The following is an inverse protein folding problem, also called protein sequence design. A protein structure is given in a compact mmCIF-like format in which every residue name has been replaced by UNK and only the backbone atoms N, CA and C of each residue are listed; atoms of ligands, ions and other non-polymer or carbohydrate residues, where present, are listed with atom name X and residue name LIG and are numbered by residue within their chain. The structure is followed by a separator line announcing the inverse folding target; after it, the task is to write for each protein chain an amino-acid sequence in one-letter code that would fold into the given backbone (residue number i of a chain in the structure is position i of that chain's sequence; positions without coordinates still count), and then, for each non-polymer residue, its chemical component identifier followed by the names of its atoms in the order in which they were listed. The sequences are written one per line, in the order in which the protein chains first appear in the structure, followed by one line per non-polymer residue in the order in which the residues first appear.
data_IF_018764727519
#
_entry.id   IF_018764727519
#
_cell.length_a   1.000
_cell.length_b   1.000
_cell.length_c   1.000
_cell.angle_alpha   90.00
_cell.angle_beta   90.00
_cell.angle_gamma   90.00
#
_symmetry.space_group_name_H-M   'P 1'
#
loop_
_entity.id
_entity.type
_entity.pdbx_description
1 polymer ?
#
# COMPACT_ATOMS: atom_id res chain seq x y z
N UNK A 1 -5.99 -14.70 -34.82
CA UNK A 1 -6.64 -12.93 -35.59
C UNK A 1 -7.71 -12.75 -35.38
N UNK A 2 -8.56 -12.11 -35.12
CA UNK A 2 -9.82 -11.32 -36.06
C UNK A 2 -9.52 -9.94 -36.03
N UNK A 3 -8.52 -8.96 -36.35
CA UNK A 3 -8.33 -7.65 -36.52
C UNK A 3 -9.60 -7.16 -35.58
N UNK A 4 -9.75 -6.62 -34.45
CA UNK A 4 -10.66 -5.94 -34.23
C UNK A 4 -10.64 -4.01 -35.04
N UNK A 5 -11.76 -3.82 -35.78
CA UNK A 5 -12.03 -2.47 -36.30
C UNK A 5 -12.03 -1.59 -35.12
N UNK A 6 -10.54 -1.17 -34.83
CA UNK A 6 -10.85 0.02 -33.75
C UNK A 6 -10.92 1.43 -34.72
N UNK A 7 -11.77 2.31 -33.92
CA UNK A 7 -11.86 3.58 -34.44
C UNK A 7 -11.37 4.79 -33.78
N UNK A 8 -10.90 5.36 -34.48
CA UNK A 8 -9.43 6.51 -33.88
C UNK A 8 -10.31 7.88 -34.16
N UNK A 9 -10.03 8.55 -32.86
CA UNK A 9 -10.40 9.92 -33.09
C UNK A 9 -9.18 11.21 -33.01
N UNK A 10 -9.20 12.11 -33.16
CA UNK A 10 -8.27 12.86 -32.73
C UNK A 10 -9.29 14.47 -31.95
N UNK A 11 -9.08 14.63 -30.69
CA UNK A 11 -9.54 15.45 -30.00
C UNK A 11 -8.74 16.55 -29.60
N UNK A 12 -9.55 17.48 -28.96
CA UNK A 12 -8.73 19.18 -28.53
C UNK A 12 -7.82 18.64 -27.22
N UNK A 13 -7.22 19.07 -26.00
CA UNK A 13 -6.40 18.92 -25.45
C UNK A 13 -7.75 18.74 -23.73
N UNK A 14 -9.09 19.44 -24.41
CA UNK A 14 -10.11 19.30 -23.20
C UNK A 14 -11.19 17.95 -23.76
N UNK A 15 -10.95 16.77 -24.33
CA UNK A 15 -11.41 15.94 -24.91
C UNK A 15 -12.59 16.54 -26.00
N UNK A 16 -12.74 17.27 -26.17
CA UNK A 16 -13.88 18.15 -27.40
C UNK A 16 -13.76 17.82 -28.68
N UNK A 17 -14.52 17.99 -29.39
CA UNK A 17 -13.90 18.28 -31.04
C UNK A 17 -13.58 17.16 -31.77
N UNK A 18 -14.31 15.91 -31.70
CA UNK A 18 -13.82 14.64 -31.96
C UNK A 18 -13.61 14.77 -33.60
N UNK A 19 -12.35 14.42 -34.37
CA UNK A 19 -12.24 14.29 -35.83
C UNK A 19 -12.38 12.96 -35.93
N UNK A 20 -13.01 11.96 -36.43
CA UNK A 20 -12.62 10.75 -37.00
C UNK A 20 -11.65 10.93 -37.90
N UNK A 21 -10.53 9.62 -37.22
CA UNK A 21 -9.18 9.14 -38.22
C UNK A 21 -9.52 8.06 -38.74
N UNK A 22 -8.97 8.13 -40.35
CA UNK A 22 -9.56 7.07 -41.49
C UNK A 22 -7.45 6.39 -41.01
N UNK A 23 -7.48 5.03 -40.76
CA UNK A 23 -6.20 4.20 -40.21
C UNK A 23 -5.80 3.19 -41.62
N UNK A 24 -4.75 3.42 -41.86
CA UNK A 24 -4.33 2.02 -42.71
C UNK A 24 -3.85 0.97 -41.92
N UNK A 25 -4.96 -0.12 -42.18
CA UNK A 25 -4.82 -1.05 -40.76
C UNK A 25 -5.50 -0.66 -39.60
N UNK A 26 -6.64 -1.45 -39.24
CA UNK A 26 -6.95 -1.70 -37.93
C UNK A 26 -5.90 -0.65 -36.87
N UNK A 27 -5.82 0.48 -36.40
CA UNK A 27 -4.88 1.12 -35.84
C UNK A 27 -4.01 0.35 -35.14
N UNK A 28 -2.76 0.08 -34.68
CA UNK A 28 -2.32 -0.88 -33.76
C UNK A 28 -1.31 -0.01 -32.35
N UNK A 29 -1.99 -0.23 -31.24
CA UNK A 29 -1.61 0.21 -30.24
C UNK A 29 -1.80 -0.25 -29.73
N UNK A 30 -0.31 -0.59 -28.43
CA UNK A 30 -0.11 -1.55 -27.76
C UNK A 30 -0.38 -1.29 -26.21
N UNK A 31 -1.28 -1.52 -25.71
CA UNK A 31 -2.26 -1.01 -24.14
C UNK A 31 -1.19 -1.51 -23.36
N UNK A 32 0.54 -2.06 -23.09
CA UNK A 32 1.42 -2.31 -22.47
C UNK A 32 1.56 -1.44 -21.06
N UNK A 33 0.76 -1.44 -20.07
CA UNK A 33 0.86 -1.48 -19.03
C UNK A 33 2.05 -2.25 -18.55
N UNK A 34 2.92 -3.29 -18.92
CA UNK A 34 3.74 -3.77 -18.77
C UNK A 34 4.68 -3.18 -19.51
N UNK A 35 5.02 -2.04 -20.08
CA UNK A 35 5.62 -0.96 -21.31
C UNK A 35 6.03 0.12 -21.13
N UNK A 36 6.04 1.19 -21.67
CA UNK A 36 6.48 2.44 -21.95
C UNK A 36 5.44 3.40 -21.51
N UNK A 37 4.75 2.99 -20.86
CA UNK A 37 2.91 3.91 -20.21
C UNK A 37 2.10 3.60 -21.61
N UNK A 38 1.88 2.61 -22.19
CA UNK A 38 1.08 2.57 -23.17
C UNK A 38 1.06 3.12 -24.29
N UNK A 39 2.24 2.61 -25.10
CA UNK A 39 2.94 3.34 -26.47
C UNK A 39 1.97 2.72 -27.41
N UNK A 40 1.44 4.12 -28.33
CA UNK A 40 0.66 4.15 -29.45
C UNK A 40 1.18 4.26 -30.61
N UNK A 41 1.70 3.49 -32.41
CA UNK A 41 1.60 4.28 -33.65
C UNK A 41 0.74 3.83 -34.68
N UNK A 42 -0.16 4.64 -35.12
CA UNK A 42 -0.79 5.09 -35.99
C UNK A 42 -0.08 5.41 -37.22
N UNK A 43 -0.87 4.78 -38.57
CA UNK A 43 -0.70 5.87 -40.09
C UNK A 43 -1.67 5.44 -40.56
N UNK A 44 -1.91 7.20 -40.80
CA UNK A 44 -3.11 7.59 -41.56
C UNK A 44 -2.96 7.80 -42.75
N UNK A 45 -3.52 7.45 -43.91
CA UNK A 45 -3.79 7.94 -45.52
C UNK A 45 -3.86 9.60 -45.13
N UNK A 46 -2.92 10.68 -46.56
CA UNK A 46 -3.49 11.69 -46.73
C UNK A 46 -4.43 11.94 -47.69
N UNK A 47 -5.40 12.11 -47.52
CA UNK A 47 -6.63 11.75 -48.59
C UNK A 47 -8.18 12.85 -48.40
N UNK A 48 -8.75 13.50 -48.79
CA UNK A 48 -9.88 13.41 -48.62
C UNK A 48 -10.50 12.62 -47.52
N UNK A 49 -11.23 13.44 -46.83
CA UNK A 49 -12.00 12.62 -45.59
C UNK A 49 -11.16 11.53 -44.43
N UNK A 50 -10.11 12.04 -44.59
CA UNK A 50 -9.08 11.20 -43.54
C UNK A 50 -8.67 11.46 -42.30
N UNK A 51 -9.10 12.81 -41.57
CA UNK A 51 -8.79 13.59 -40.81
C UNK A 51 -7.54 13.67 -40.46
N UNK A 52 -6.30 13.35 -41.41
CA UNK A 52 -5.34 13.69 -41.42
C UNK A 52 -4.40 14.97 -41.07
N UNK A 53 -5.36 16.38 -41.49
CA UNK A 53 -4.90 17.22 -41.01
C UNK A 53 -5.21 18.09 -39.77
N UNK A 54 -5.78 17.47 -39.02
CA UNK A 54 -6.49 17.85 -37.69
C UNK A 54 -5.29 17.03 -36.53
N UNK A 55 -4.38 16.19 -37.06
CA UNK A 55 -3.15 15.65 -35.99
C UNK A 55 -1.57 16.65 -36.17
N UNK A 56 -1.81 17.02 -34.86
CA UNK A 56 -1.20 17.64 -34.41
C UNK A 56 -0.34 16.88 -33.33
N UNK A 57 1.13 17.71 -32.98
CA UNK A 57 1.94 17.65 -31.78
C UNK A 57 0.68 18.20 -30.60
N UNK A 58 1.06 17.70 -29.04
CA UNK A 58 0.25 17.74 -28.14
C UNK A 58 -1.30 17.52 -28.46
N UNK A 59 -2.21 17.35 -29.79
CA UNK A 59 -3.63 16.66 -29.49
C UNK A 59 -3.80 15.54 -28.66
N UNK A 60 -5.11 15.25 -28.76
CA UNK A 60 -4.78 13.72 -27.48
C UNK A 60 -5.53 13.10 -28.94
N UNK A 61 -5.28 11.89 -29.25
CA UNK A 61 -5.74 11.01 -29.27
C UNK A 61 -6.80 9.97 -28.55
N UNK A 62 -7.99 9.31 -29.25
CA UNK A 62 -9.00 8.29 -28.56
C UNK A 62 -8.83 7.38 -29.67
N UNK A 63 -8.70 5.28 -28.78
CA UNK A 63 -8.93 4.46 -29.78
C UNK A 63 -10.43 4.09 -29.41
N UNK A 64 -11.31 4.01 -29.96
CA UNK A 64 -12.48 3.42 -29.39
C UNK A 64 -12.63 1.63 -30.03
N UNK A 65 -12.98 0.85 -28.99
CA UNK A 65 -13.48 -0.27 -29.32
C UNK A 65 -14.79 -0.69 -29.19
N UNK A 66 -15.48 -0.92 -30.79
CA UNK A 66 -16.71 -0.94 -30.84
C UNK A 66 -17.65 0.21 -30.35
N UNK A 67 -17.16 1.71 -29.93
CA UNK A 67 -18.12 2.72 -29.45
C UNK A 67 -17.22 2.78 -28.38
N UNK A 68 -16.86 2.42 -27.64
CA UNK A 68 -16.13 2.88 -25.96
C UNK A 68 -14.87 3.34 -26.23
N UNK A 69 -14.61 4.01 -25.94
CA UNK A 69 -12.86 4.56 -25.37
C UNK A 69 -12.54 3.92 -24.84
N UNK A 70 -11.14 3.14 -25.36
CA UNK A 70 -10.48 2.19 -24.50
C UNK A 70 -8.83 2.75 -24.05
N UNK A 71 -8.40 3.48 -25.56
CA UNK A 71 -7.19 3.72 -24.80
C UNK A 71 -6.99 5.74 -25.02
N UNK A 72 -7.16 6.42 -24.33
CA UNK A 72 -6.59 7.65 -24.78
C UNK A 72 -5.16 8.65 -24.42
N UNK A 73 -4.31 9.12 -25.67
CA UNK A 73 -2.97 9.45 -25.00
C UNK A 73 -2.80 10.83 -25.91
N UNK A 74 -1.09 11.59 -25.27
CA UNK A 74 -0.75 12.49 -25.94
C UNK A 74 -0.01 11.91 -27.55
N UNK A 75 -0.43 13.21 -28.63
CA UNK A 75 0.43 12.86 -29.95
C UNK A 75 1.80 13.29 -29.60
N UNK A 76 2.65 12.92 -29.36
CA UNK A 76 4.28 13.29 -29.29
C UNK A 76 5.05 13.52 -30.26
N UNK A 77 4.93 12.67 -31.48
CA UNK A 77 5.46 12.51 -32.66
C UNK A 77 4.71 12.49 -34.10
N UNK A 78 5.35 13.27 -34.75
CA UNK A 78 4.63 13.09 -36.46
C UNK A 78 5.27 13.17 -37.41
N UNK A 79 5.27 12.20 -37.72
CA UNK A 79 6.10 11.76 -39.36
C UNK A 79 5.25 11.51 -40.73
N UNK A 80 5.61 12.74 -41.08
CA UNK A 80 4.77 13.00 -42.74
C UNK A 80 6.04 12.60 -43.53
N UNK A 81 5.03 11.85 -44.23
CA UNK A 81 5.95 10.59 -45.35
C UNK A 81 5.47 11.74 -46.73
N UNK A 82 6.79 12.81 -47.18
CA UNK A 82 5.70 13.39 -48.34
C UNK A 82 6.13 12.77 -49.84
N UNK A 83 7.04 11.74 -49.98
CA UNK A 83 7.46 11.38 -51.25
C UNK A 83 7.13 10.55 -52.01
N UNK A 84 5.61 11.15 -52.10
CA UNK A 84 4.93 10.74 -53.54
C UNK A 84 4.03 12.12 -54.03
N UNK A 85 4.36 12.09 -55.48
CA UNK A 85 3.22 12.78 -56.56
C UNK A 85 1.91 12.64 -56.20
N UNK A 86 1.42 11.56 -56.00
CA UNK A 86 0.10 11.28 -55.83
C UNK A 86 -0.26 11.77 -54.33
N UNK A 87 -1.30 12.12 -54.17
CA UNK A 87 -1.96 12.73 -52.50
C UNK A 87 -2.03 11.33 -51.96
N UNK A 88 -2.75 10.72 -52.57
CA UNK A 88 -3.40 9.09 -51.81
C UNK A 88 -1.84 8.08 -51.96
N UNK A 89 -1.17 8.78 -51.54
CA UNK A 89 0.18 7.96 -51.32
C UNK A 89 0.86 8.86 -50.18
N UNK A 90 0.55 9.66 -49.91
CA UNK A 90 1.10 10.04 -48.67
C UNK A 90 0.44 9.24 -47.40
N UNK A 91 1.51 9.47 -46.29
CA UNK A 91 1.04 8.91 -45.15
C UNK A 91 1.48 9.83 -44.00
N UNK A 92 1.10 9.76 -42.73
CA UNK A 92 0.86 10.68 -41.56
C UNK A 92 1.39 9.25 -40.76
N UNK A 93 2.33 9.56 -39.97
CA UNK A 93 2.53 8.26 -38.84
C UNK A 93 2.78 9.27 -37.73
N UNK A 94 1.68 8.77 -36.63
CA UNK A 94 2.05 9.13 -35.59
C UNK A 94 2.14 8.32 -34.48
N UNK A 95 2.93 8.48 -33.11
CA UNK A 95 3.48 7.74 -31.86
C UNK A 95 3.11 8.92 -30.93
N UNK A 96 2.61 8.39 -29.97
CA UNK A 96 2.61 9.18 -28.16
C UNK A 96 2.68 7.94 -27.47
N UNK A 97 2.40 8.65 -26.01
CA UNK A 97 1.69 7.79 -24.96
C UNK A 97 0.64 8.20 -24.42
N UNK A 98 0.38 7.46 -23.25
CA UNK A 98 -0.82 7.94 -22.54
C UNK A 98 -0.50 8.65 -21.18
N UNK A 99 -1.43 9.56 -20.70
CA UNK A 99 -1.30 10.33 -19.93
C UNK A 99 -0.92 10.36 -18.90
N UNK A 100 -0.56 8.66 -18.00
CA UNK A 100 -0.61 7.81 -17.31
C UNK A 100 1.50 8.05 -17.17
N UNK A 101 2.31 8.82 -18.88
CA UNK A 101 3.13 8.96 -18.71
C UNK A 101 3.91 10.72 -17.71
N UNK A 102 2.74 11.33 -17.06
CA UNK A 102 2.51 12.19 -16.04
C UNK A 102 3.13 12.02 -14.54
N UNK A 103 2.65 10.19 -14.56
CA UNK A 103 2.88 9.55 -13.42
C UNK A 103 4.60 9.18 -13.80
N UNK A 104 5.05 9.03 -14.43
CA UNK A 104 6.30 8.46 -14.82
C UNK A 104 7.34 8.87 -14.18
N UNK A 105 7.33 10.21 -14.40
CA UNK A 105 8.31 11.41 -13.29
C UNK A 105 8.02 11.83 -11.57
N UNK A 106 6.56 11.34 -11.20
CA UNK A 106 5.97 11.50 -9.78
C UNK A 106 6.92 10.51 -8.86
N UNK A 107 7.70 10.41 -7.88
CA UNK A 107 8.03 9.09 -7.41
C UNK A 107 6.74 9.27 -5.75
N UNK A 108 6.99 7.71 -5.70
CA UNK A 108 6.61 7.39 -4.33
C UNK A 108 7.36 7.56 -3.45
N UNK A 109 6.36 8.35 -2.05
CA UNK A 109 7.41 9.11 -1.29
C UNK A 109 7.18 8.30 0.02
N UNK A 110 7.58 8.79 0.88
CA UNK A 110 7.94 7.60 2.33
C UNK A 110 6.55 8.16 2.39
N UNK A 111 6.13 6.98 3.76
CA UNK A 111 4.64 7.05 4.27
C UNK A 111 3.93 8.50 5.27
N UNK A 112 5.17 8.88 5.90
CA UNK A 112 5.03 9.86 6.92
C UNK A 112 5.48 10.92 5.85
N UNK A 113 5.97 10.95 4.36
CA UNK A 113 6.66 11.89 3.93
C UNK A 113 8.59 12.05 3.98
N UNK A 114 8.75 13.06 3.28
CA UNK A 114 10.24 12.76 2.73
C UNK A 114 11.29 13.31 4.23
N UNK A 115 10.66 14.03 4.98
CA UNK A 115 11.45 14.78 6.11
C UNK A 115 11.29 14.41 7.32
N UNK A 116 10.52 13.04 7.68
CA UNK A 116 10.02 12.13 8.51
C UNK A 116 10.80 11.01 8.96
N UNK A 117 11.64 11.02 9.52
CA UNK A 117 12.09 9.51 10.69
C UNK A 117 11.63 9.09 11.21
N UNK A 118 11.48 7.82 11.47
CA UNK A 118 12.37 6.53 10.56
C UNK A 118 11.12 6.84 9.00
N UNK A 119 12.04 6.65 7.98
CA UNK A 119 11.68 6.84 6.81
C UNK A 119 11.55 5.19 6.39
N UNK A 120 10.25 4.34 5.86
CA UNK A 120 10.20 3.47 5.19
C UNK A 120 11.10 3.50 3.35
N UNK A 121 11.60 2.25 3.37
CA UNK A 121 11.99 2.28 2.17
C UNK A 121 10.64 1.55 1.41
N UNK A 122 10.05 0.81 1.55
CA UNK A 122 9.00 0.00 1.21
C UNK A 122 7.31 0.45 2.02
N UNK A 123 6.46 0.82 1.18
CA UNK A 123 5.13 0.75 2.29
C UNK A 123 4.63 -0.42 1.86
N UNK A 124 4.46 -1.51 2.97
CA UNK A 124 3.01 -2.64 2.93
C UNK A 124 1.93 -1.71 3.11
N UNK A 125 0.63 -2.50 2.41
CA UNK A 125 -0.55 -2.47 3.11
C UNK A 125 -1.06 -3.30 4.39
N UNK A 126 -0.14 -4.11 4.70
CA UNK A 126 -0.34 -5.09 5.75
C UNK A 126 -0.59 -4.27 7.04
N UNK A 127 -0.41 -5.25 8.45
CA UNK A 127 -0.37 -4.39 9.62
C UNK A 127 0.52 -3.29 10.07
N UNK A 128 1.78 -3.46 9.32
CA UNK A 128 2.92 -2.55 9.44
C UNK A 128 2.43 -1.07 9.46
N UNK A 129 1.47 -0.91 7.87
CA UNK A 129 1.32 0.01 7.28
C UNK A 129 1.28 1.42 8.47
N UNK A 130 1.61 2.62 8.04
CA UNK A 130 0.70 4.06 9.12
C UNK A 130 -0.36 4.22 8.79
N UNK A 131 -0.91 3.95 7.83
CA UNK A 131 -2.13 4.29 6.89
C UNK A 131 -3.18 3.47 7.93
N UNK A 132 -3.26 1.97 8.10
CA UNK A 132 -3.85 1.62 8.76
C UNK A 132 -5.30 1.96 9.33
N UNK A 133 -6.29 1.96 9.32
CA UNK A 133 -7.18 2.22 10.29
C UNK A 133 -7.49 1.60 11.51
N UNK A 134 -7.14 2.33 12.80
CA UNK A 134 -7.20 1.44 13.97
C UNK A 134 -8.54 1.45 14.60
N UNK A 135 -9.44 2.77 14.15
CA UNK A 135 -10.32 3.54 14.80
C UNK A 135 -11.55 2.02 15.44
N UNK A 136 -11.44 1.40 14.64
CA UNK A 136 -12.31 0.15 15.16
C UNK A 136 -11.71 -1.00 15.78
N UNK A 137 -10.48 -1.13 16.33
CA UNK A 137 -10.01 -1.45 17.24
C UNK A 137 -9.69 -1.49 18.54
N UNK A 138 -10.60 -2.78 19.06
CA UNK A 138 -10.46 -2.43 20.66
C UNK A 138 -9.58 -1.80 21.60
N UNK A 139 -9.93 -1.49 22.47
CA UNK A 139 -8.95 -1.42 23.21
C UNK A 139 -7.82 -2.64 23.95
N UNK A 140 -6.79 -2.55 24.61
CA UNK A 140 -6.32 -3.56 24.60
C UNK A 140 -6.45 -3.85 26.08
N UNK A 141 -6.18 -5.12 26.03
CA UNK A 141 -6.99 -5.89 27.84
C UNK A 141 -5.17 -6.43 28.72
N UNK A 142 -5.64 -5.56 29.74
CA UNK A 142 -4.34 -5.78 30.88
C UNK A 142 -4.88 -7.29 31.15
N UNK A 143 -3.56 -7.97 31.04
CA UNK A 143 -3.46 -9.26 31.52
C UNK A 143 -2.17 -9.61 32.54
N UNK A 144 -1.96 -8.36 32.95
CA UNK A 144 -0.72 -8.55 34.55
C UNK A 144 0.41 -8.14 34.37
N UNK A 145 0.90 -7.81 35.81
CA UNK A 145 1.78 -6.32 36.02
C UNK A 145 3.64 -7.42 35.26
N UNK A 146 4.19 -6.53 34.53
CA UNK A 146 5.65 -7.38 34.06
C UNK A 146 6.54 -7.60 35.44
N UNK A 147 6.41 -6.99 35.93
CA UNK A 147 6.95 -7.00 37.45
C UNK A 147 6.11 -6.93 38.98
N UNK A 148 5.87 -8.19 39.78
CA UNK A 148 5.24 -8.08 41.00
C UNK A 148 5.89 -7.15 41.73
N UNK A 149 4.92 -6.15 41.79
CA UNK A 149 5.18 -5.17 42.93
C UNK A 149 4.55 -5.48 43.98
N UNK A 150 5.00 -4.98 45.54
CA UNK A 150 3.16 -5.11 45.95
C UNK A 150 2.66 -3.75 45.93
N UNK A 151 3.19 -2.69 45.32
CA UNK A 151 2.30 -1.63 44.70
C UNK A 151 2.40 -0.94 43.16
N UNK A 152 1.15 -0.85 42.46
CA UNK A 152 0.86 -0.08 41.37
C UNK A 152 1.65 1.22 41.44
N UNK A 153 1.47 2.26 39.96
CA UNK A 153 2.09 3.07 40.31
C UNK A 153 1.25 4.34 41.03
N UNK A 154 0.32 4.06 41.63
CA UNK A 154 -0.70 5.05 42.49
C UNK A 154 -0.52 4.63 43.83
N UNK A 155 -0.05 3.70 44.15
CA UNK A 155 0.55 3.06 45.69
C UNK A 155 -0.48 1.68 46.05
N UNK A 156 -1.37 1.45 44.96
CA UNK A 156 -2.61 0.30 45.63
C UNK A 156 -1.58 -1.42 44.87
N UNK A 157 -2.07 -2.10 45.34
CA UNK A 157 -2.02 -3.44 45.26
C UNK A 157 -2.23 -3.71 43.57
N UNK A 158 -1.54 -4.61 42.99
CA UNK A 158 -1.83 -4.78 41.63
C UNK A 158 -3.02 -5.85 41.58
N UNK A 159 -4.12 -6.06 40.90
CA UNK A 159 -4.98 -6.87 40.77
C UNK A 159 -4.59 -8.00 40.64
N UNK A 160 -5.09 -9.47 40.73
CA UNK A 160 -4.42 -10.59 41.77
C UNK A 160 -3.99 -11.41 39.68
N UNK A 161 -4.11 -10.88 38.90
CA UNK A 161 -3.95 -11.11 37.26
C UNK A 161 -2.69 -11.66 37.19
N UNK A 162 -2.24 -13.19 36.78
CA UNK A 162 -0.81 -13.52 37.45
C UNK A 162 -0.67 -14.27 35.90
N UNK A 163 -0.76 -13.34 35.06
CA UNK A 163 -0.43 -13.66 33.78
C UNK A 163 0.71 -14.51 33.35
N UNK A 164 1.92 -13.90 33.88
CA UNK A 164 3.29 -15.37 33.76
C UNK A 164 3.61 -15.66 34.83
N UNK A 165 3.50 -16.64 35.26
CA UNK A 165 4.06 -17.43 36.37
C UNK A 165 5.44 -17.56 36.16
N UNK A 166 6.34 -16.79 35.20
CA UNK A 166 7.66 -16.86 35.22
C UNK A 166 8.79 -15.82 35.46
N UNK A 167 10.17 -15.29 35.94
CA UNK A 167 10.53 -14.69 36.19
C UNK A 167 10.14 -13.62 35.03
N UNK A 168 10.73 -11.97 35.72
CA UNK A 168 10.29 -10.89 34.94
C UNK A 168 11.67 -10.69 33.58
N UNK A 169 11.30 -10.51 32.43
CA UNK A 169 12.29 -10.12 31.48
C UNK A 169 13.37 -9.64 31.49
N UNK A 170 14.41 -10.50 31.26
CA UNK A 170 15.96 -9.52 31.46
C UNK A 170 16.08 -7.84 31.38
N UNK A 171 16.54 -7.30 31.91
CA UNK A 171 16.80 -6.12 31.45
C UNK A 171 15.49 -5.35 31.16
N UNK A 172 14.36 -5.57 31.45
CA UNK A 172 13.44 -4.67 31.60
C UNK A 172 13.06 -3.67 32.04
N UNK A 173 13.47 -2.16 31.57
CA UNK A 173 13.95 -0.90 32.95
C UNK A 173 12.81 -0.97 33.64
N UNK A 174 11.24 -1.24 33.39
CA UNK A 174 10.31 -0.81 33.55
C UNK A 174 9.58 -1.49 34.76
N UNK A 175 9.91 -0.80 35.86
CA UNK A 175 9.06 -1.36 37.10
C UNK A 175 8.07 -1.80 37.07
N UNK A 176 6.96 -0.84 36.68
CA UNK A 176 5.91 -0.90 36.66
C UNK A 176 4.76 -1.11 35.11
N UNK A 177 5.75 -1.20 34.24
CA UNK A 177 4.97 -2.02 32.82
C UNK A 177 4.00 -3.44 32.98
N UNK A 178 3.21 -3.06 32.22
CA UNK A 178 1.98 -4.24 32.03
C UNK A 178 2.07 -5.15 30.94
N UNK A 179 1.52 -6.23 30.98
CA UNK A 179 1.18 -7.34 29.58
C UNK A 179 -0.23 -7.12 29.57
N UNK A 180 -0.40 -6.50 28.19
CA UNK A 180 -1.39 -6.54 27.47
C UNK A 180 -1.81 -7.34 26.58
N UNK A 181 -2.53 -8.23 25.51
CA UNK A 181 -3.67 -8.80 24.93
C UNK A 181 -4.49 -8.31 24.52
N UNK A 182 -4.94 -8.61 23.50
CA UNK A 182 -6.58 -8.28 22.75
C UNK A 182 -7.86 -9.00 23.34
N UNK A 183 -7.74 -9.67 24.50
CA UNK A 183 -8.64 -10.43 24.61
C UNK A 183 -8.20 -10.58 26.55
N UNK A 184 -9.27 -11.26 27.27
CA UNK A 184 -9.10 -11.64 28.80
C UNK A 184 -8.44 -13.16 28.14
N UNK A 185 -8.17 -13.90 29.20
CA UNK A 185 -7.32 -15.30 29.26
C UNK A 185 -8.87 -16.13 29.28
N UNK A 186 -8.74 -16.98 29.24
CA UNK A 186 -10.08 -18.52 29.18
C UNK A 186 -10.22 -18.57 30.82
N UNK A 187 -10.61 -20.02 30.86
CA UNK A 187 -11.28 -20.16 32.37
C UNK A 187 -9.98 -20.99 33.02
N UNK A 188 -8.98 -21.10 31.78
CA UNK A 188 -7.35 -21.48 32.64
C UNK A 188 -6.38 -20.80 32.55
N UNK A 189 -7.07 -19.35 31.96
CA UNK A 189 -5.24 -18.62 32.48
C UNK A 189 -4.65 -18.61 31.28
N UNK A 190 -5.54 -18.74 29.60
CA UNK A 190 -4.97 -18.92 28.35
C UNK A 190 -5.33 -18.19 27.23
N UNK A 191 -4.26 -17.99 26.69
CA UNK A 191 -5.19 -17.43 25.20
C UNK A 191 -4.88 -18.52 23.93
N UNK A 192 -5.44 -18.90 23.07
CA UNK A 192 -5.55 -19.96 21.84
C UNK A 192 -4.23 -19.98 21.56
N UNK A 193 -3.64 -21.35 21.10
CA UNK A 193 -2.33 -21.16 20.63
C UNK A 193 -2.36 -20.81 18.90
N UNK A 194 -1.83 -20.66 18.83
CA UNK A 194 -1.09 -19.74 17.19
C UNK A 194 -2.15 -18.19 17.34
N UNK A 195 -2.49 -17.58 18.17
CA UNK A 195 -3.54 -16.77 18.19
C UNK A 195 -2.70 -15.71 18.22
N UNK A 196 -2.93 -14.99 16.58
CA UNK A 196 -2.13 -13.55 16.71
C UNK A 196 -2.94 -12.22 17.49
N UNK A 197 -2.25 -11.45 17.27
CA UNK A 197 -2.77 -10.46 17.92
C UNK A 197 -1.96 -8.90 17.22
N UNK A 198 -2.06 -8.04 16.90
CA UNK A 198 -2.02 -7.23 16.73
C UNK A 198 -2.48 -5.49 17.11
N UNK A 199 -1.47 -4.83 17.47
CA UNK A 199 -1.09 -3.78 18.10
C UNK A 199 -0.78 -2.49 17.66
N UNK A 200 -1.68 -1.44 18.22
CA UNK A 200 -1.09 0.10 17.09
C UNK A 200 -1.33 0.81 18.91
N UNK A 201 0.00 2.04 18.81
CA UNK A 201 -0.13 3.15 19.75
C UNK A 201 0.69 4.21 18.44
N UNK A 202 0.16 5.32 18.37
CA UNK A 202 0.29 6.67 17.93
C UNK A 202 1.07 7.43 18.81
N UNK A 203 2.19 7.56 18.65
CA UNK A 203 3.45 8.27 19.94
C UNK A 203 4.07 9.44 19.58
N UNK A 204 3.40 10.37 20.54
CA UNK A 204 3.63 11.76 20.25
C UNK A 204 4.89 12.43 20.70
N UNK A 205 5.91 12.95 19.74
CA UNK A 205 7.78 12.78 20.26
C UNK A 205 8.36 14.30 19.89
N UNK A 206 8.77 14.33 20.59
CA UNK A 206 10.07 15.68 20.37
C UNK A 206 11.39 14.62 19.33
N UNK A 207 12.03 16.02 18.50
CA UNK A 207 13.12 15.65 17.70
C UNK A 207 13.91 14.82 18.63
N UNK A 208 14.92 14.01 18.38
CA UNK A 208 15.84 13.15 18.84
C UNK A 208 15.43 11.70 18.74
N UNK A 209 16.29 10.99 20.04
CA UNK A 209 16.11 9.67 20.01
C UNK A 209 15.54 8.85 20.81
N UNK A 210 14.45 8.19 20.23
CA UNK A 210 12.98 7.12 20.80
C UNK A 210 13.89 5.88 21.50
N UNK A 211 13.99 5.73 22.51
CA UNK A 211 14.31 4.64 22.69
C UNK A 211 13.10 3.56 23.69
N UNK A 212 13.07 2.17 22.99
CA UNK A 212 11.63 1.24 23.36
C UNK A 212 12.57 -0.05 23.80
N UNK A 213 11.78 -0.41 25.01
CA UNK A 213 11.80 -1.32 25.67
C UNK A 213 11.19 -2.43 25.70
N UNK A 214 11.08 -3.36 24.93
CA UNK A 214 9.86 -4.69 24.22
C UNK A 214 10.06 -5.56 24.34
N UNK A 215 9.02 -6.42 24.85
CA UNK A 215 9.23 -8.08 24.85
C UNK A 215 7.51 -8.60 24.50
N UNK A 216 7.86 -10.09 24.21
CA UNK A 216 6.48 -10.10 24.11
C UNK A 216 6.45 -12.23 24.64
N UNK A 217 5.81 -13.01 24.38
CA UNK A 217 5.29 -14.08 25.22
C UNK A 217 6.75 -15.16 23.85
N UNK A 218 6.25 -15.05 22.82
CA UNK A 218 7.03 -16.23 21.89
C UNK A 218 7.62 -15.62 20.62
N UNK A 219 6.76 -14.86 19.81
CA UNK A 219 7.55 -14.48 18.63
C UNK A 219 6.35 -12.83 18.07
N UNK A 220 7.33 -11.87 17.46
CA UNK A 220 6.28 -10.68 17.67
C UNK A 220 7.70 -9.58 16.67
N UNK A 221 6.97 -9.47 15.86
CA UNK A 221 7.16 -8.11 15.15
C UNK A 221 6.99 -6.22 15.37
N UNK A 222 7.40 -5.74 15.59
CA UNK A 222 7.12 -4.55 15.11
C UNK A 222 7.36 -3.35 14.57
N UNK A 223 6.86 -2.22 13.83
CA UNK A 223 7.37 -1.65 13.08
C UNK A 223 6.62 -0.06 13.88
N UNK A 224 7.54 0.54 13.04
CA UNK A 224 7.90 2.52 13.32
C UNK A 224 7.37 3.26 12.38
N UNK A 225 6.77 4.10 11.82
CA UNK A 225 6.17 4.49 10.73
C UNK A 225 6.31 3.39 9.16
N UNK A 226 5.82 2.41 9.65
CA UNK A 226 6.63 1.34 8.71
C UNK A 226 7.38 0.73 8.27
N UNK A 227 8.51 0.82 9.34
CA UNK A 227 9.83 0.59 9.31
C UNK A 227 9.86 -0.80 9.97
N UNK A 228 9.87 -2.18 9.34
CA UNK A 228 10.17 -3.33 10.42
C UNK A 228 11.19 -3.51 11.18
N UNK A 229 11.18 -3.83 11.88
CA UNK A 229 11.99 -4.06 13.11
C UNK A 229 11.77 -5.60 13.61
N UNK A 230 12.48 -6.69 13.13
CA UNK A 230 11.41 -8.08 13.28
C UNK A 230 12.54 -8.65 14.60
N UNK A 231 12.28 -9.24 15.67
CA UNK A 231 12.82 -9.64 16.64
C UNK A 231 12.11 -10.77 16.48
N UNK A 232 12.25 -12.42 15.72
CA UNK A 232 11.62 -13.72 16.80
C UNK A 232 11.58 -14.83 15.24
N UNK A 233 12.60 -14.85 14.02
CA UNK A 233 12.99 -16.03 13.18
C UNK A 233 13.64 -16.93 14.18
N UNK A 234 12.66 -17.39 15.18
CA UNK A 234 13.05 -19.51 15.29
C UNK A 234 12.21 -19.77 16.99
N UNK A 235 11.16 -20.75 16.82
CA UNK A 235 10.71 -21.25 17.92
C UNK A 235 12.23 -22.21 18.24
N UNK A 236 12.32 -22.79 19.60
CA UNK A 236 11.38 -21.85 21.11
C UNK A 236 12.94 -20.86 21.54
N UNK A 237 12.68 -19.41 21.06
CA UNK A 237 13.41 -18.75 22.05
C UNK A 237 12.72 -17.99 23.04
N UNK A 238 12.89 -17.87 24.18
CA UNK A 238 12.23 -17.64 25.10
C UNK A 238 12.43 -15.98 25.53
N UNK A 239 11.15 -15.57 24.03
CA UNK A 239 11.39 -14.20 24.58
C UNK A 239 10.80 -13.18 25.52
N UNK A 240 10.12 -13.75 26.09
CA UNK A 240 9.55 -13.49 26.90
C UNK A 240 10.80 -12.83 28.24
N UNK A 241 11.60 -14.21 28.07
CA UNK A 241 12.99 -13.50 29.57
C UNK A 241 13.80 -12.74 28.87
N UNK A 242 13.68 -11.58 27.59
CA UNK A 242 14.83 -11.23 26.81
C UNK A 242 14.10 -9.82 26.75
N UNK A 243 15.05 -8.89 27.01
CA UNK A 243 14.49 -7.41 26.09
C UNK A 243 14.98 -6.95 25.44
N UNK A 244 13.66 -6.56 23.87
CA UNK A 244 14.36 -5.82 23.20
C UNK A 244 14.38 -4.43 23.14
N UNK A 245 15.82 -3.75 22.99
CA UNK A 245 16.13 -2.21 22.92
C UNK A 245 16.06 -1.89 21.47
N UNK A 246 14.60 -0.98 21.06
CA UNK A 246 14.91 -0.03 19.99
C UNK A 246 15.67 0.99 20.61
N UNK A 247 16.46 1.66 19.74
CA UNK A 247 16.79 3.07 19.43
C UNK A 247 17.02 3.88 18.06
N UNK A 248 16.21 4.94 18.09
CA UNK A 248 15.71 4.95 16.79
C UNK A 248 15.84 6.44 16.71
N UNK A 249 16.05 7.50 16.15
CA UNK A 249 15.89 8.66 15.43
C UNK A 249 14.85 9.06 14.94
N UNK A 250 13.53 9.68 15.56
CA UNK A 250 12.83 10.28 14.76
C UNK A 250 12.71 12.11 14.97
N UNK A 251 11.50 12.53 14.29
CA UNK A 251 11.12 13.44 13.98
C UNK A 251 10.43 13.85 15.05
N UNK A 252 10.25 15.32 15.25
CA UNK A 252 8.95 15.73 16.60
C UNK A 252 7.58 15.43 15.44
N UNK A 253 6.92 15.27 16.48
CA UNK A 253 5.41 14.77 15.50
C UNK A 253 5.21 13.41 16.48
N UNK A 254 4.03 12.83 15.13
CA UNK A 254 3.42 11.26 15.65
C UNK A 254 4.09 10.42 14.51
N UNK A 255 5.26 9.32 15.48
CA UNK A 255 5.32 8.12 15.20
C UNK A 255 4.26 7.06 15.26
N UNK A 256 4.00 6.30 13.76
CA UNK A 256 2.97 5.15 14.44
C UNK A 256 3.78 3.97 14.53
N UNK A 257 3.15 3.60 16.04
CA UNK A 257 3.46 2.26 16.05
C UNK A 257 3.29 1.48 15.69
N UNK A 258 3.41 0.06 15.04
CA UNK A 258 2.74 -0.71 15.21
C UNK A 258 3.25 -2.38 15.38
N UNK A 259 2.61 -2.87 16.25
CA UNK A 259 3.23 -4.43 16.48
C UNK A 259 2.40 -5.59 15.91
N UNK A 260 2.87 -7.12 16.03
CA UNK A 260 2.62 -8.15 15.65
C UNK A 260 2.64 -8.90 16.53
N UNK A 261 2.50 -9.71 17.33
CA UNK A 261 2.54 -11.03 18.26
C UNK A 261 1.65 -12.28 18.01
N UNK A 262 2.23 -13.56 18.49
CA UNK A 262 1.64 -14.56 18.39
C UNK A 262 2.14 -15.35 19.51
N UNK A 263 1.21 -16.29 20.01
CA UNK A 263 0.92 -17.34 21.21
C UNK A 263 1.42 -18.36 21.01
N UNK A 264 2.48 -18.91 20.57
CA UNK A 264 2.81 -20.19 20.19
C UNK A 264 2.40 -21.29 21.20
N UNK A 265 2.56 -22.32 21.10
CA UNK A 265 2.63 -23.49 22.00
C UNK A 265 3.73 -23.84 22.97
N UNK A 266 4.12 -23.34 23.81
CA UNK A 266 5.47 -23.25 25.00
C UNK A 266 5.86 -25.82 24.66
N UNK A 267 6.81 -25.43 24.36
CA UNK A 267 7.76 -26.75 24.47
C UNK A 267 7.88 -27.41 25.63
N UNK A 268 7.69 -26.96 27.03
CA UNK A 268 7.36 -27.22 28.19
C UNK A 268 6.23 -27.59 28.55
N UNK A 269 6.57 -29.26 29.10
CA UNK A 269 5.09 -29.82 29.55
C UNK A 269 4.38 -28.93 30.65
N UNK A 270 3.68 -28.36 30.20
CA UNK A 270 2.49 -28.21 31.33
C UNK A 270 1.45 -29.25 30.28
N UNK A 271 0.87 -29.93 31.18
CA UNK A 271 0.17 -31.31 31.11
C UNK A 271 -1.44 -30.47 30.45
N UNK A 272 -1.62 -29.36 30.62
CA UNK A 272 -3.21 -29.01 30.02
C UNK A 272 -2.69 -27.48 29.63
N UNK A 273 -1.83 -26.26 28.86
CA UNK A 273 -2.15 -25.79 28.40
C UNK A 273 -2.59 -24.28 29.64
N UNK A 274 -2.50 -24.96 31.05
CA UNK A 274 -3.11 -23.75 31.71
C UNK A 274 -2.36 -22.68 32.65
N UNK A 275 -2.10 -22.28 31.50
CA UNK A 275 -1.12 -20.54 32.44
C UNK A 275 -0.40 -19.98 30.94
N UNK A 276 -0.99 -20.35 29.68
CA UNK A 276 0.47 -19.66 28.38
C UNK A 276 -0.50 -18.56 27.76
N UNK A 277 -1.11 -17.42 28.08
CA UNK A 277 -1.51 -16.02 27.83
C UNK A 277 -0.70 -15.86 27.07
N UNK A 278 -0.92 -15.18 25.89
CA UNK A 278 -0.94 -14.63 24.96
C UNK A 278 -0.35 -13.00 25.60
N UNK A 279 0.96 -12.57 25.61
CA UNK A 279 1.62 -11.81 26.07
C UNK A 279 2.45 -10.29 25.47
N UNK A 280 2.18 -9.13 25.47
CA UNK A 280 3.12 -8.56 24.93
C UNK A 280 3.31 -6.95 25.80
N UNK A 281 4.64 -6.55 26.09
CA UNK A 281 4.71 -5.64 27.04
C UNK A 281 5.45 -4.67 25.92
N UNK A 282 5.68 -2.99 26.26
CA UNK A 282 6.27 -2.29 25.61
C UNK A 282 6.29 -1.12 26.31
N UNK A 283 7.22 -0.30 26.39
CA UNK A 283 8.45 1.29 26.99
C UNK A 283 8.42 2.10 26.48
N UNK A 284 8.35 3.65 25.84
CA UNK A 284 9.03 4.48 24.62
C UNK A 284 9.46 4.97 26.21
N UNK A 285 10.67 5.79 25.89
CA UNK A 285 11.04 7.11 26.37
C UNK A 285 11.81 8.05 25.87
N UNK A 286 11.93 9.04 25.90
CA UNK A 286 13.16 9.90 25.18
C UNK A 286 13.80 10.55 26.49
N UNK A 287 15.40 10.23 26.31
CA UNK A 287 16.24 10.83 27.16
C UNK A 287 16.52 12.05 27.18
N UNK A 288 15.39 13.22 27.00
CA UNK A 288 15.57 14.82 27.18
C UNK A 288 16.09 15.37 28.55
N UNK A 289 15.59 14.79 29.46
CA UNK A 289 15.94 15.11 30.65
C UNK A 289 17.10 14.67 31.19
N UNK A 290 17.37 13.34 31.15
CA UNK A 290 17.90 11.90 31.94
C UNK A 290 18.34 11.10 30.98
N UNK A 291 19.38 10.23 30.69
CA UNK A 291 19.66 9.06 30.25
C UNK A 291 19.24 8.24 30.32
N UNK A 292 18.53 7.82 31.77
CA UNK A 292 17.38 6.64 32.59
C UNK A 292 16.28 6.99 31.92
N UNK A 293 15.30 5.46 32.17
CA UNK A 293 13.99 5.92 32.14
C UNK A 293 13.44 6.12 33.65
N UNK A 294 13.29 7.50 33.22
CA UNK A 294 12.76 7.99 34.36
C UNK A 294 10.84 8.14 34.45
N UNK A 295 9.86 8.14 34.85
CA UNK A 295 8.54 8.58 34.82
C UNK A 295 8.20 9.96 34.08
N UNK A 296 9.29 10.90 33.92
CA UNK A 296 9.17 12.44 33.40
C UNK A 296 9.39 12.39 31.91
N UNK A 297 10.42 11.21 32.02
CA UNK A 297 10.33 11.11 29.94
C UNK A 297 9.98 10.02 29.72
N UNK A 298 9.26 9.08 30.13
CA UNK A 298 8.14 8.68 29.41
C UNK A 298 7.08 8.69 28.18
N UNK A 299 7.31 8.45 27.00
CA UNK A 299 6.14 9.01 25.89
C UNK A 299 4.79 7.82 26.00
N UNK A 300 4.87 6.53 26.35
CA UNK A 300 4.15 5.59 26.48
C UNK A 300 4.71 4.22 26.62
N UNK A 301 3.89 3.41 27.64
CA UNK A 301 3.82 1.78 28.21
C UNK A 301 2.46 1.34 28.21
N UNK A 302 2.85 0.11 27.98
CA UNK A 302 1.51 -0.92 28.23
C UNK A 302 1.68 -0.85 29.82
N UNK A 303 0.06 -1.17 30.26
CA UNK A 303 -0.45 -1.04 31.62
C UNK A 303 -1.35 -0.70 31.33
N UNK A 304 -1.97 -0.76 33.09
CA UNK A 304 -3.44 -0.60 33.78
C UNK A 304 -4.05 1.16 32.91
N UNK A 305 -5.03 1.19 32.94
CA UNK A 305 -5.74 2.48 32.38
C UNK A 305 -6.43 3.02 33.48
N UNK A 306 -6.43 2.97 34.92
CA UNK A 306 -7.14 3.27 36.07
C UNK A 306 -8.07 4.64 36.20
N UNK A 307 -7.04 5.81 35.56
CA UNK A 307 -7.33 6.99 35.64
C UNK A 307 -7.61 7.56 34.01
N UNK A 308 -7.04 7.26 32.90
CA UNK A 308 -7.40 7.84 31.92
C UNK A 308 -6.22 8.37 31.93
N UNK A 309 -4.47 8.30 32.37
CA UNK A 309 -3.45 8.67 32.57
C UNK A 309 -2.68 8.32 32.08
N UNK A 310 -2.03 8.08 31.00
CA UNK A 310 -1.01 7.72 29.95
C UNK A 310 0.18 7.68 30.50
N UNK A 311 0.54 8.28 31.93
CA UNK A 311 1.58 8.14 32.55
C UNK A 311 1.69 6.52 33.32
N UNK A 312 0.32 5.60 33.72
CA UNK A 312 0.47 4.73 34.00
C UNK A 312 0.15 3.78 33.06
N UNK A 313 -0.17 3.54 32.06
CA UNK A 313 -0.78 2.64 30.52
C UNK A 313 -1.70 3.28 30.08
N UNK A 314 -2.75 2.19 28.92
CA UNK A 314 -3.62 2.70 28.20
C UNK A 314 -3.27 3.14 27.02
N UNK A 315 -4.79 3.75 26.43
CA UNK A 315 -4.81 3.85 24.98
C UNK A 315 -4.19 3.11 24.11
N UNK A 316 -3.58 1.84 24.02
CA UNK A 316 -3.14 0.82 23.22
C UNK A 316 -4.66 -0.01 22.48
N UNK A 317 -4.59 -0.44 20.82
CA UNK A 317 -5.58 -0.82 20.62
C UNK A 317 -4.71 -1.57 20.25
N UNK A 318 -5.48 -3.42 20.09
CA UNK A 318 -5.20 -4.68 20.25
C UNK A 318 -6.32 -5.75 19.39
N UNK A 319 -5.80 -5.84 18.08
CA UNK A 319 -7.23 -6.67 17.36
C UNK A 319 -6.11 -8.04 17.17
N UNK A 320 -7.12 -9.16 17.62
CA UNK A 320 -6.90 -10.56 17.32
C UNK A 320 -8.15 -10.81 16.14
N UNK A 321 -7.66 -11.53 15.07
CA UNK A 321 -8.05 -12.11 13.96
C UNK A 321 -7.35 -12.75 13.25
N UNK A 322 -7.97 -13.73 12.56
CA UNK A 322 -7.75 -14.91 11.43
C UNK A 322 -7.36 -14.34 10.18
N UNK A 323 -7.47 -13.26 9.75
CA UNK A 323 -7.21 -12.74 8.78
C UNK A 323 -6.68 -10.78 8.72
N UNK A 324 -5.20 -11.29 8.55
CA UNK A 324 -4.33 -9.54 8.41
C UNK A 324 -4.78 -8.94 8.08
N UNK A 325 -4.52 -7.51 9.35
CA UNK A 325 -5.23 -6.60 8.88
C UNK A 325 -4.50 -5.71 7.71
N UNK A 326 -5.23 -5.26 6.86
CA UNK A 326 -4.85 -5.05 5.09
C UNK A 326 -6.10 -3.75 4.83
N UNK A 327 -5.34 -3.01 3.74
CA UNK A 327 -5.87 -2.11 2.91
C UNK A 327 -6.54 -2.21 1.93
N UNK A 328 -7.69 -1.64 1.36
CA UNK A 328 -7.85 -1.54 0.27
C UNK A 328 -6.87 -0.70 -0.88
N UNK A 329 -7.04 -1.19 -2.28
CA UNK A 329 -5.90 -0.65 -3.49
C UNK A 329 -6.35 0.75 -3.20
N UNK A 330 -7.47 1.08 -3.26
CA UNK A 330 -8.17 2.30 -3.64
C UNK A 330 -7.84 3.51 -2.00
N UNK A 331 -7.97 2.93 -0.43
CA UNK A 331 -7.33 3.57 0.51
C UNK A 331 -5.68 3.13 0.21
N UNK A 332 -5.10 2.65 0.01
CA UNK A 332 -3.22 2.60 0.36
C UNK A 332 -3.17 3.68 -1.03
N UNK A 333 -3.64 3.48 -2.50
CA UNK A 333 -3.29 4.39 -3.21
C UNK A 333 -3.60 5.75 -3.08
N UNK A 334 -4.80 5.93 -2.49
CA UNK A 334 -5.34 7.28 -1.84
C UNK A 334 -3.99 8.09 -1.35
N UNK A 335 -3.78 7.85 -0.13
CA UNK A 335 -2.42 8.38 0.55
C UNK A 335 -1.22 8.55 -0.39
N UNK A 336 -0.97 7.46 -1.15
CA UNK A 336 0.28 7.78 -1.85
C UNK A 336 -0.25 9.27 -2.59
N UNK A 337 -0.93 9.05 -3.44
CA UNK A 337 -1.44 9.96 -4.57
C UNK A 337 -1.66 11.99 -3.33
N UNK A 338 -2.37 11.63 -2.26
CA UNK A 338 -2.08 12.87 -1.58
C UNK A 338 -0.92 13.41 -1.24
N UNK A 339 -0.17 12.24 -0.65
CA UNK A 339 1.45 12.98 0.04
C UNK A 339 2.12 13.23 -1.26
N UNK A 340 2.01 12.78 -3.26
CA UNK A 340 2.59 13.24 -3.98
C UNK A 340 1.78 14.57 -4.01
N UNK A 341 0.66 14.95 -4.09
CA UNK A 341 0.25 16.46 -4.28
C UNK A 341 0.41 17.54 -3.13
N UNK A 342 0.56 17.22 -1.96
CA UNK A 342 1.40 17.76 -0.90
C UNK A 342 2.71 17.99 -1.50
N UNK A 343 3.57 17.38 -2.04
CA UNK A 343 4.78 17.89 -2.54
C UNK A 343 4.74 18.26 -3.74
N UNK A 344 3.35 18.70 -4.07
CA UNK A 344 3.71 19.60 -5.40
C UNK A 344 3.71 18.65 -6.92
N UNK A 345 3.10 17.08 -7.15
CA UNK A 345 3.18 16.63 -8.47
C UNK A 345 1.76 16.35 -8.16
N UNK A 346 1.39 15.80 -9.29
CA UNK A 346 0.27 15.75 -9.99
C UNK A 346 -0.88 16.67 -9.64
N UNK A 347 -0.27 17.96 -9.91
CA UNK A 347 -0.92 19.20 -9.86
C UNK A 347 -2.25 19.23 -10.66
N UNK A 348 -3.44 18.92 -9.95
CA UNK A 348 -4.91 19.44 -10.92
C UNK A 348 -5.20 17.88 -11.12
N UNK A 349 -4.71 16.56 -10.95
CA UNK A 349 -5.08 15.45 -10.90
C UNK A 349 -5.92 15.44 -9.86
N UNK A 350 -7.11 14.43 -9.98
CA UNK A 350 -8.20 13.84 -9.00
C UNK A 350 -8.07 12.43 -9.53
N UNK A 351 -8.97 11.35 -8.12
CA UNK A 351 -9.16 10.03 -7.85
C UNK A 351 -10.40 9.87 -8.79
N UNK A 352 -10.96 8.92 -9.29
CA UNK A 352 -12.46 8.54 -10.13
C UNK A 352 -12.94 7.72 -9.38
N UNK A 353 -12.06 6.97 -8.33
CA UNK A 353 -12.52 5.90 -6.88
C UNK A 353 -12.36 6.67 -5.59
N UNK A 354 -12.47 5.93 -4.77
CA UNK A 354 -12.52 5.85 -3.51
C UNK A 354 -11.92 4.81 -2.35
N UNK A 355 -11.97 5.08 -1.34
CA UNK A 355 -11.09 3.98 -0.11
C UNK A 355 -12.10 2.63 -0.06
N UNK A 356 -13.14 3.09 -0.81
CA UNK A 356 -13.79 1.33 -0.74
C UNK A 356 -14.49 0.94 -1.88
N UNK A 357 -14.86 2.23 -3.05
CA UNK A 357 -15.28 1.31 -4.19
C UNK A 357 -14.53 2.01 -5.30
N UNK A 358 -14.27 1.16 -6.50
CA UNK A 358 -13.65 1.81 -8.04
C UNK A 358 -14.56 2.40 -8.71
N UNK A 359 -13.82 3.24 -9.84
CA UNK A 359 -14.15 4.02 -10.67
C UNK A 359 -15.81 3.45 -11.00
N UNK A 360 -16.41 2.39 -11.71
CA UNK A 360 -17.46 1.70 -12.02
C UNK A 360 -17.93 1.37 -10.87
N UNK A 361 -17.62 1.57 -9.46
CA UNK A 361 -18.91 1.19 -8.16
C UNK A 361 -18.64 -0.11 -7.74
N UNK A 362 -17.54 -0.84 -8.25
CA UNK A 362 -17.48 -2.31 -7.40
C UNK A 362 -16.42 -1.87 -6.23
N UNK A 363 -16.75 -3.07 -5.24
CA UNK A 363 -16.21 -2.57 -4.14
C UNK A 363 -14.50 -3.04 -4.15
N UNK A 364 -13.89 -2.79 -3.71
CA UNK A 364 -12.04 -3.19 -3.55
C UNK A 364 -12.21 -4.11 -2.52
N UNK A 365 -11.41 -5.20 -3.12
CA UNK A 365 -10.81 -6.16 -1.81
C UNK A 365 -9.78 -5.84 -0.35
N UNK A 366 -9.95 -6.43 0.18
CA UNK A 366 -8.87 -5.81 1.56
C UNK A 366 -7.83 -6.58 1.21
N UNK A 367 -6.70 -6.22 0.93
CA UNK A 367 -5.14 -6.55 0.84
C UNK A 367 -4.03 -6.51 1.98
N UNK A 368 -3.11 -6.97 2.52
CA UNK A 368 -2.26 -7.44 3.52
C UNK A 368 -0.94 -7.56 2.39
N UNK A 369 -1.00 -7.50 0.74
CA UNK A 369 0.29 -8.19 0.61
C UNK A 369 0.70 -7.13 -0.78
N UNK A 370 0.05 -5.92 -0.59
CA UNK A 370 0.52 -4.83 -2.04
C UNK A 370 1.83 -3.99 -1.24
N UNK A 371 2.80 -3.69 -2.30
CA UNK A 371 3.91 -3.07 -1.42
C UNK A 371 3.94 -2.15 -2.46
N UNK A 372 4.66 -0.82 -2.28
CA UNK A 372 5.21 0.30 -3.20
C UNK A 372 6.81 0.21 -2.56
N UNK A 373 7.70 0.69 -3.72
CA UNK A 373 9.11 0.92 -2.77
C UNK A 373 8.92 2.20 -3.00
N UNK A 374 9.57 2.88 -2.44
CA UNK A 374 10.04 4.78 -2.05
C UNK A 374 10.74 4.67 -3.13
N UNK A 375 10.97 5.98 -3.84
CA UNK A 375 11.56 6.26 -4.99
C UNK A 375 11.03 5.46 -6.07
N UNK A 376 10.41 4.61 -6.27
CA UNK A 376 10.13 4.08 -7.52
C UNK A 376 8.90 4.88 -7.93
N UNK A 377 8.55 4.98 -9.54
CA UNK A 377 7.43 5.83 -9.55
C UNK A 377 5.88 5.46 -9.60
N UNK A 378 5.09 6.37 -9.18
CA UNK A 378 3.56 6.08 -9.36
C UNK A 378 3.05 4.89 -10.36
N UNK A 379 3.61 5.61 -11.77
CA UNK A 379 3.64 4.48 -12.97
C UNK A 379 4.00 3.31 -12.78
N UNK A 380 5.11 3.08 -11.85
CA UNK A 380 5.65 1.57 -11.91
C UNK A 380 5.02 1.25 -10.96
N UNK A 381 4.25 1.54 -9.98
CA UNK A 381 3.22 0.96 -9.07
C UNK A 381 1.92 0.52 -9.76
N UNK A 382 1.84 1.05 -10.61
CA UNK A 382 0.35 0.83 -11.58
C UNK A 382 0.96 -0.46 -12.73
N UNK A 383 2.34 -0.60 -12.81
CA UNK A 383 2.62 -1.72 -13.83
C UNK A 383 2.33 -2.93 -13.00
N UNK A 384 2.84 -2.54 -11.39
CA UNK A 384 3.23 -3.70 -10.70
C UNK A 384 2.12 -4.01 -10.02
N UNK A 385 0.85 -3.20 -10.00
CA UNK A 385 -0.50 -3.44 -9.63
C UNK A 385 -1.51 -4.34 -10.37
N UNK A 386 -1.31 -4.09 -12.16
CA UNK A 386 -2.06 -4.83 -13.15
C UNK A 386 -1.29 -6.43 -13.10
N UNK A 387 0.51 -6.32 -12.89
CA UNK A 387 1.26 -7.84 -12.72
C UNK A 387 0.56 -8.56 -12.17
N UNK A 388 0.40 -7.64 -10.90
CA UNK A 388 0.12 -8.92 -9.45
C UNK A 388 -1.55 -9.01 -9.50
N UNK A 389 -2.06 -8.63 -10.40
CA UNK A 389 -3.61 -8.64 -10.41
C UNK A 389 -4.28 -8.20 -9.29
N UNK A 390 -4.21 -6.81 -8.76
CA UNK A 390 -4.19 -6.16 -7.78
C UNK A 390 -5.39 -5.16 -8.13
N UNK A 391 -5.00 -3.71 -8.98
CA UNK A 391 -5.75 -3.25 -9.94
C UNK A 391 -5.77 -2.76 -11.38
N UNK A 392 -6.06 -2.24 -12.42
CA UNK A 392 -6.08 -1.88 -13.24
C UNK A 392 -6.42 -0.50 -13.51
N UNK A 393 -6.33 0.63 -14.30
CA UNK A 393 -5.89 2.07 -13.62
C UNK A 393 -5.89 2.71 -15.29
N UNK A 394 -6.81 3.97 -15.48
CA UNK A 394 -6.72 4.40 -16.48
C UNK A 394 -6.64 5.78 -16.17
N UNK A 395 -6.07 7.11 -17.61
CA UNK A 395 -6.65 8.46 -17.37
C UNK A 395 -7.58 8.71 -18.26
N UNK A 396 -8.57 9.55 -17.47
CA UNK A 396 -9.25 10.70 -18.19
C UNK A 396 -8.51 11.93 -17.95
N UNK A 397 -7.97 12.31 -19.37
CA UNK A 397 -6.70 13.37 -19.95
C UNK A 397 -7.34 14.72 -19.07
N UNK A 398 -8.62 15.02 -20.32
CA UNK A 398 -9.44 16.40 -20.20
C UNK A 398 -10.12 16.58 -19.29
N UNK A 399 -10.37 15.80 -18.41
CA UNK A 399 -10.76 16.18 -16.52
C UNK A 399 -9.46 16.29 -15.74
N UNK A 400 -8.46 15.49 -15.52
CA UNK A 400 -7.34 15.43 -15.34
C UNK A 400 -7.62 14.47 -14.38
N UNK A 401 -8.36 12.85 -14.51
CA UNK A 401 -9.35 12.07 -13.39
C UNK A 401 -7.82 10.50 -13.19
N UNK A 402 -7.35 10.27 -12.66
CA UNK A 402 -7.22 8.57 -12.51
C UNK A 402 -8.22 7.74 -12.45
N UNK A 403 -8.62 7.19 -13.43
CA UNK A 403 -9.59 6.38 -12.62
C UNK A 403 -8.78 4.34 -12.26
N UNK A 404 -9.67 4.05 -11.58
CA UNK A 404 -9.12 2.71 -11.04
C UNK A 404 -9.65 1.88 -11.12
N UNK A 405 -9.86 0.46 -11.54
CA UNK A 405 -10.95 -0.57 -11.30
C UNK A 405 -10.05 -2.04 -10.69
N UNK A 406 -11.39 -2.91 -10.22
CA UNK A 406 -11.09 -3.68 -9.47
C UNK A 406 -9.97 -4.76 -10.22
N UNK A 407 -9.27 -5.42 -10.68
CA UNK A 407 -8.67 -6.19 -11.30
C UNK A 407 -9.60 -7.14 -12.55
N UNK A 408 -9.29 -7.09 -13.65
CA UNK A 408 -10.04 -7.18 -14.56
C UNK A 408 -11.59 -7.48 -14.78
N UNK A 409 -12.12 -6.14 -13.77
CA UNK A 409 -13.63 -5.70 -13.99
C UNK A 409 -13.70 -4.56 -14.31
N UNK A 410 -12.53 -3.85 -15.07
CA UNK A 410 -13.08 -2.67 -15.80
C UNK A 410 -13.91 -3.09 -17.09
N UNK A 411 -15.27 -2.35 -17.14
CA UNK A 411 -16.25 -2.82 -18.07
C UNK A 411 -15.75 -2.64 -19.89
N UNK A 412 -15.96 -4.09 -20.12
CA UNK A 412 -15.78 -3.83 -21.70
C UNK A 412 -14.91 -4.98 -22.37
N UNK A 413 -13.43 -5.51 -21.45
CA UNK A 413 -12.69 -5.89 -21.59
C UNK A 413 -13.52 -7.68 -21.26
N UNK A 414 -14.07 -8.00 -20.37
CA UNK A 414 -14.78 -9.27 -19.89
C UNK A 414 -16.26 -9.38 -20.53
N UNK A 415 -16.61 -8.54 -20.41
CA UNK A 415 -18.18 -9.00 -20.70
C UNK A 415 -18.80 -9.06 -21.98
N UNK A 416 -19.52 -10.21 -22.44
CA UNK A 416 -19.74 -10.83 -23.71
C UNK A 416 -20.17 -9.31 -24.56
N UNK A 417 -19.82 -9.98 -25.86
CA UNK A 417 -18.75 -11.00 -25.93
C UNK A 417 -17.29 -11.02 -25.79
N UNK A 418 -17.17 -10.31 -24.45
CA UNK A 418 -16.15 -10.08 -23.62
C UNK A 418 -15.57 -11.67 -23.56
N UNK A 419 -14.93 -12.62 -24.46
CA UNK A 419 -14.19 -13.74 -24.14
C UNK A 419 -12.55 -12.71 -23.56
N UNK A 420 -12.39 -13.33 -22.56
CA UNK A 420 -10.78 -13.15 -22.13
C UNK A 420 -9.63 -13.46 -23.47
N UNK A 421 -9.03 -12.16 -23.84
CA UNK A 421 -7.76 -12.52 -24.82
C UNK A 421 -7.19 -13.81 -24.22
N UNK A 422 -7.36 -14.66 -25.06
CA UNK A 422 -6.43 -15.79 -24.86
C UNK A 422 -5.05 -15.43 -25.36
N UNK A 423 -4.05 -15.03 -24.82
CA UNK A 423 -2.82 -15.08 -25.48
C UNK A 423 -2.46 -16.28 -25.61
N UNK A 424 -2.87 -16.86 -27.00
CA UNK A 424 -1.96 -17.87 -27.40
C UNK A 424 -0.60 -17.67 -27.91
N UNK A 425 0.32 -18.23 -27.44
CA UNK A 425 1.69 -18.52 -27.92
C UNK A 425 1.93 -18.95 -29.67
N UNK A 426 0.85 -19.11 -30.03
CA UNK A 426 1.14 -19.78 -31.45
C UNK A 426 0.56 -18.35 -32.85
N UNK A 427 1.55 -17.79 -33.56
CA UNK A 427 1.16 -17.56 -34.42
C UNK A 427 2.63 -16.54 -34.96
N UNK A 428 4.11 -17.16 -34.86
CA UNK A 428 5.07 -16.45 -35.17
C UNK A 428 4.98 -16.83 -36.99
N UNK A 429 4.45 -17.16 -37.39
CA UNK A 429 4.21 -17.51 -39.15
C UNK A 429 3.18 -17.59 -39.92
N UNK A 430 3.44 -16.52 -40.19
CA UNK A 430 2.44 -16.02 -41.54
C UNK A 430 3.02 -14.87 -42.32
N UNK A 431 4.69 -14.54 -42.21
CA UNK A 431 4.89 -13.74 -43.90
C UNK A 431 5.17 -14.62 -44.68
N UNK A 432 4.70 -14.88 -45.69
CA UNK A 432 5.34 -15.48 -46.83
C UNK A 432 6.44 -14.71 -47.27
N UNK A 433 8.33 -14.81 -47.16
CA UNK A 433 8.90 -14.22 -48.08
C UNK A 433 9.65 -15.21 -49.05
N UNK A 434 8.66 -15.40 -50.05
CA UNK A 434 9.37 -15.19 -51.36
C UNK A 434 8.34 -14.98 -52.55
N UNK A 435 8.98 -14.39 -53.47
CA UNK A 435 10.43 -13.61 -54.22
C UNK A 435 9.80 -13.80 -55.46
N UNK A 436 10.66 -12.64 -56.05
CA UNK A 436 10.92 -12.06 -57.33
C UNK A 436 10.02 -11.11 -58.41
N UNK A 437 10.82 -9.92 -58.56
CA UNK A 437 11.66 -9.74 -59.90
C UNK A 437 12.85 -9.43 -59.20
#
# INVERSE_FOLDING_TARGET
MTARAVTVEVLADDETGATALRVDKSGEYNEEIAGDAGAFSITIPAGADTGWTSVDAGKLIRFDIAGTPDFTGVIEEIVKTPRSKKPANRQVRVRGRDWLMEYADTPVSPPMGVDVVPAAAEIYSDWRCPWIDTSAWPDAVFVGPVYHADDNPLGDPWPSADAKPGGNPRNYPDPIGGWIWGDDVDGNGSHPVDQVCYFAKDLTVSAGTLLGALTCDDSAGWAANGVLRERGVDFPASMWEDTYALGEEVTSGTVKFRARAENHKTPYPNASNLLNPGAFTATFYQPTTSTLLELSNVIARTGPDPDGTALVGGGWKALITDTPPGMTWGDFYTHMFDIAQDEGYLTGWTLGFDATEDSDGNAWDVRDDMVARVNDTHLGFFKQSWASGWAEVRARPGSRVLDAYVWGKRGDFWTSPGSPTVWGTSNASQVDVTRRR
#
